data_IF_273019283445
#
_entry.id   IF_273019283445
#
_cell.length_a   1.000
_cell.length_b   1.000
_cell.length_c   1.000
_cell.angle_alpha   90.00
_cell.angle_beta   90.00
_cell.angle_gamma   90.00
#
_symmetry.space_group_name_H-M   'P 1'
#
loop_
_entity.id
_entity.type
_entity.pdbx_description
1 polymer ?
#
# COMPACT_ATOMS: atom_id res chain seq x y z
N UNK A 1 -3.57 1.40 15.04
CA UNK A 1 -3.55 0.34 16.58
C UNK A 1 -2.19 -0.53 15.72
N UNK A 2 -1.52 -1.33 16.82
CA UNK A 2 -0.37 -2.20 16.31
C UNK A 2 -0.99 -3.33 15.75
N UNK A 3 -0.46 -4.31 15.08
CA UNK A 3 -0.81 -5.55 14.68
C UNK A 3 -2.48 -5.43 13.96
N UNK A 4 -3.00 -4.23 13.94
CA UNK A 4 -4.59 -4.53 12.85
C UNK A 4 -4.66 -4.92 11.92
N UNK A 5 -3.61 -5.03 10.76
CA UNK A 5 -3.42 -5.47 9.68
C UNK A 5 -3.60 -6.64 9.42
N UNK A 6 -3.75 -7.61 10.24
CA UNK A 6 -3.72 -8.94 10.41
C UNK A 6 -5.19 -9.84 11.12
N UNK A 7 -5.77 -8.66 11.40
CA UNK A 7 -7.25 -9.11 11.78
C UNK A 7 -8.12 -9.41 10.62
N UNK A 8 -9.16 -10.03 10.46
CA UNK A 8 -10.15 -10.53 9.79
C UNK A 8 -11.94 -10.52 10.25
N UNK A 9 -11.71 -9.29 11.17
CA UNK A 9 -13.06 -9.33 12.00
C UNK A 9 -13.92 -8.76 11.40
N UNK A 10 -14.76 -8.56 11.80
CA UNK A 10 -15.63 -6.92 11.32
C UNK A 10 -15.59 -5.69 11.97
N UNK A 11 -15.53 -5.94 12.88
CA UNK A 11 -14.38 -4.15 13.86
C UNK A 11 -13.75 -3.43 13.00
N UNK A 12 -12.49 -4.71 11.79
CA UNK A 12 -11.40 -4.17 11.06
C UNK A 12 -11.45 -3.64 9.97
N UNK A 13 -13.16 -3.16 10.15
CA UNK A 13 -13.48 -2.77 8.27
C UNK A 13 -13.33 -1.43 8.45
N UNK A 14 -12.82 -0.90 7.33
CA UNK A 14 -12.51 0.52 6.95
C UNK A 14 -13.63 1.41 6.99
N UNK A 15 -14.90 0.77 6.24
CA UNK A 15 -15.96 1.12 6.52
C UNK A 15 -16.59 1.93 7.68
N UNK A 16 -16.30 1.23 8.71
CA UNK A 16 -16.68 1.62 10.08
C UNK A 16 -15.51 3.06 10.44
N UNK A 17 -16.07 3.70 11.34
CA UNK A 17 -15.73 5.03 11.97
C UNK A 17 -15.52 5.10 13.24
N UNK A 18 -14.60 5.11 14.20
CA UNK A 18 -14.20 5.13 14.69
C UNK A 18 -13.44 6.15 16.13
N UNK A 19 -13.58 6.80 16.63
CA UNK A 19 -12.89 8.45 17.11
C UNK A 19 -11.83 7.84 17.67
N UNK A 20 -11.54 6.65 18.46
CA UNK A 20 -10.49 6.36 18.89
C UNK A 20 -10.16 5.35 19.21
N UNK A 21 -9.06 3.83 19.84
CA UNK A 21 -9.50 3.34 20.17
C UNK A 21 -8.14 2.95 21.65
N UNK A 22 -8.85 1.90 22.81
CA UNK A 22 -8.07 2.00 23.64
C UNK A 22 -6.16 1.62 23.79
N UNK A 23 -6.02 0.38 22.47
CA UNK A 23 -4.65 0.00 21.69
C UNK A 23 -4.21 0.98 21.20
N UNK A 24 -4.44 2.26 20.65
CA UNK A 24 -4.10 3.09 19.68
C UNK A 24 -2.63 3.25 20.54
N UNK A 25 -1.69 3.34 19.74
CA UNK A 25 -0.17 4.57 20.13
C UNK A 25 -0.21 5.43 19.20
N UNK A 26 0.59 6.73 20.23
CA UNK A 26 0.69 7.62 19.51
C UNK A 26 2.30 7.59 19.03
N UNK A 27 2.42 7.94 17.34
CA UNK A 27 3.44 7.73 16.74
C UNK A 27 3.87 9.17 16.74
N UNK A 28 5.28 9.77 17.30
CA UNK A 28 6.06 10.90 17.15
C UNK A 28 7.10 10.48 16.44
N UNK A 29 7.59 11.53 15.72
CA UNK A 29 8.52 11.21 14.24
C UNK A 29 9.26 12.94 14.21
N UNK A 30 10.67 13.22 14.40
CA UNK A 30 11.04 14.31 14.24
C UNK A 30 11.46 14.94 12.60
N UNK A 31 11.45 15.63 11.94
CA UNK A 31 11.68 16.29 10.65
C UNK A 31 13.08 14.89 10.17
N UNK A 32 13.00 14.03 8.93
CA UNK A 32 13.94 13.37 8.49
C UNK A 32 13.88 12.03 9.11
N UNK A 33 12.82 11.59 9.84
CA UNK A 33 12.54 10.19 10.39
C UNK A 33 11.38 9.81 9.10
N UNK A 34 11.28 8.53 9.21
CA UNK A 34 10.36 7.83 8.48
C UNK A 34 9.24 7.07 9.15
N UNK A 35 7.80 6.67 8.86
CA UNK A 35 7.51 6.22 9.52
C UNK A 35 6.44 5.17 8.48
N UNK A 36 6.93 3.55 8.69
CA UNK A 36 6.60 2.58 7.63
C UNK A 36 5.29 2.42 8.03
N UNK A 37 4.14 2.09 7.10
CA UNK A 37 3.19 1.46 7.82
C UNK A 37 2.64 0.61 6.50
N UNK A 38 1.48 -0.58 6.75
CA UNK A 38 1.17 -1.94 6.27
C UNK A 38 0.28 -1.14 5.76
N UNK A 39 -0.31 -1.33 4.50
CA UNK A 39 -2.05 -0.62 3.62
C UNK A 39 -3.09 -1.09 4.20
N UNK A 40 -2.93 -2.12 5.24
CA UNK A 40 -4.35 -2.86 6.14
C UNK A 40 -4.14 -2.35 7.38
N UNK A 41 -3.14 -1.55 7.97
CA UNK A 41 -3.00 -1.27 9.23
C UNK A 41 -3.88 -0.10 9.95
N UNK A 42 -4.93 -0.10 11.00
CA UNK A 42 -5.57 1.02 10.99
C UNK A 42 -4.76 1.98 11.83
N UNK A 43 -5.24 3.40 11.39
CA UNK A 43 -4.42 4.34 11.45
C UNK A 43 -5.21 5.62 11.32
N UNK A 44 -4.73 6.93 11.85
CA UNK A 44 -5.21 7.69 11.63
C UNK A 44 -4.32 9.19 12.63
N UNK A 45 -4.93 10.34 11.80
CA UNK A 45 -3.81 11.58 12.74
C UNK A 45 -4.36 12.04 13.79
N UNK A 46 -3.89 12.20 15.09
CA UNK A 46 -3.94 12.32 16.15
C UNK A 46 -4.58 14.09 16.07
N UNK A 47 -5.63 14.54 17.08
CA UNK A 47 -5.77 16.45 16.65
C UNK A 47 -4.51 16.66 16.87
N UNK A 48 -4.61 18.23 16.41
CA UNK A 48 -3.32 18.94 16.55
C UNK A 48 -3.77 19.99 17.18
N UNK A 49 -3.48 20.02 18.79
CA UNK A 49 -3.31 20.77 20.04
C UNK A 49 -2.39 21.69 19.53
N UNK A 50 -1.51 22.19 18.74
CA UNK A 50 -0.43 22.80 19.28
C UNK A 50 -1.00 24.20 18.27
N UNK A 51 -0.01 25.28 18.23
CA UNK A 51 -0.46 26.70 17.77
C UNK A 51 0.14 26.56 15.96
N UNK A 52 0.93 25.46 15.76
CA UNK A 52 1.79 25.40 14.74
C UNK A 52 1.24 24.29 13.21
N UNK A 53 1.32 24.42 12.15
CA UNK A 53 0.61 23.13 11.39
C UNK A 53 1.82 21.70 11.59
N UNK A 54 1.14 20.95 11.14
CA UNK A 54 1.43 19.88 11.31
C UNK A 54 2.13 19.42 9.80
N UNK A 55 3.44 19.32 9.53
CA UNK A 55 3.69 19.24 7.75
C UNK A 55 3.89 17.59 7.52
N UNK A 56 3.59 16.87 6.53
CA UNK A 56 4.51 15.85 6.78
C UNK A 56 4.30 15.42 4.67
N UNK A 57 5.26 14.06 4.13
CA UNK A 57 5.25 13.92 2.78
C UNK A 57 4.53 12.25 2.70
N UNK A 58 3.44 12.30 2.61
CA UNK A 58 3.01 10.69 2.09
C UNK A 58 3.01 10.18 1.12
N UNK A 59 4.02 9.00 1.06
CA UNK A 59 4.65 7.92 -0.02
C UNK A 59 3.44 6.74 -0.10
N UNK A 60 2.80 6.90 -1.07
CA UNK A 60 2.13 5.34 -1.14
C UNK A 60 2.81 4.12 -2.23
N UNK A 61 3.22 3.21 -1.63
CA UNK A 61 3.09 2.29 -2.91
C UNK A 61 2.25 1.56 -2.82
N UNK A 62 2.60 0.68 -4.40
CA UNK A 62 1.13 -0.13 -4.54
C UNK A 62 2.21 -1.26 -5.46
N UNK A 63 1.60 -2.32 -5.95
CA UNK A 63 1.81 -3.53 -6.56
C UNK A 63 1.88 -2.67 -8.21
N UNK A 64 2.85 -3.03 -8.98
CA UNK A 64 2.28 -2.44 -10.25
C UNK A 64 1.61 -3.27 -10.72
N UNK A 65 1.18 -3.97 -10.85
CA UNK A 65 -0.25 -5.11 -11.50
C UNK A 65 -1.33 -4.63 -10.82
N UNK A 66 -1.28 -3.37 -9.82
CA UNK A 66 -2.73 -2.94 -8.98
C UNK A 66 -3.04 -1.71 -9.81
N UNK A 67 -3.53 -1.57 -10.99
CA UNK A 67 -3.91 -0.35 -11.25
C UNK A 67 -4.63 0.51 -10.74
N UNK A 68 -4.68 1.43 -11.05
CA UNK A 68 -5.81 2.51 -10.32
C UNK A 68 -7.23 2.15 -10.47
N UNK A 69 -8.02 2.45 -9.54
CA UNK A 69 -9.85 2.11 -9.86
C UNK A 69 -10.24 2.77 -11.57
N UNK A 70 -9.61 4.29 -12.02
CA UNK A 70 -10.10 4.76 -12.98
C UNK A 70 -8.67 5.05 -13.66
N UNK A 71 -8.69 4.84 -15.21
CA UNK A 71 -7.81 5.31 -16.05
C UNK A 71 -7.14 6.82 -15.44
N UNK A 72 -5.84 6.59 -15.33
CA UNK A 72 -4.99 8.07 -14.93
C UNK A 72 -3.99 8.20 -15.78
N UNK A 73 -3.81 9.60 -16.33
CA UNK A 73 -2.76 9.85 -17.17
C UNK A 73 -1.51 8.91 -16.78
N UNK A 74 -0.54 8.58 -18.24
CA UNK A 74 0.68 8.14 -17.86
C UNK A 74 1.77 9.60 -17.36
N UNK A 75 2.32 8.78 -17.49
CA UNK A 75 3.62 9.48 -16.52
C UNK A 75 4.18 10.32 -18.41
N UNK A 76 4.80 11.64 -17.72
CA UNK A 76 5.65 11.96 -19.06
C UNK A 76 7.17 11.45 -19.04
N UNK A 77 7.41 10.82 -20.64
CA UNK A 77 8.40 10.29 -20.73
C UNK A 77 9.86 10.91 -20.52
N UNK A 78 9.71 12.63 -20.87
CA UNK A 78 10.65 13.46 -20.60
C UNK A 78 11.17 13.67 -19.14
N UNK A 79 10.12 14.00 -18.16
CA UNK A 79 10.22 13.93 -17.09
C UNK A 79 10.99 12.89 -16.52
N UNK A 80 10.48 11.22 -16.65
CA UNK A 80 10.88 10.11 -15.88
C UNK A 80 12.63 10.17 -16.64
N UNK A 81 12.95 10.20 -17.73
CA UNK A 81 14.41 10.28 -18.64
C UNK A 81 14.88 11.60 -17.80
N UNK A 82 14.69 12.09 -16.78
CA UNK A 82 15.74 12.84 -15.51
C UNK A 82 15.69 12.06 -14.45
N UNK A 83 15.23 10.87 -14.21
CA UNK A 83 15.39 10.19 -12.83
C UNK A 83 16.43 9.91 -12.62
N UNK A 84 17.14 9.44 -11.86
CA UNK A 84 17.85 8.64 -11.31
C UNK A 84 17.88 6.89 -12.37
N UNK A 85 18.97 6.30 -12.57
CA UNK A 85 18.86 4.86 -12.95
C UNK A 85 18.21 3.84 -12.28
N UNK A 86 18.28 3.84 -10.90
CA UNK A 86 17.89 3.32 -9.65
C UNK A 86 16.65 3.05 -9.42
N UNK A 87 15.84 4.67 -9.93
CA UNK A 87 14.51 5.17 -9.55
C UNK A 87 13.57 5.22 -10.79
N UNK A 88 14.34 5.15 -11.88
CA UNK A 88 13.36 4.71 -13.28
C UNK A 88 12.19 3.44 -12.93
N UNK A 89 12.63 2.89 -12.45
CA UNK A 89 11.79 1.39 -12.99
C UNK A 89 10.82 1.28 -11.81
N UNK A 90 10.74 2.04 -11.09
CA UNK A 90 9.10 2.80 -10.30
C UNK A 90 8.01 3.11 -10.89
N UNK A 91 8.77 3.85 -12.05
CA UNK A 91 8.18 4.86 -12.69
C UNK A 91 7.12 4.05 -14.25
N UNK A 92 7.02 2.59 -13.63
CA UNK A 92 6.18 1.49 -15.36
C UNK A 92 4.56 2.56 -15.35
N UNK A 93 4.32 1.56 -16.58
CA UNK A 93 3.05 1.94 -16.80
C UNK A 93 1.92 2.20 -15.61
N UNK A 94 1.47 3.36 -15.33
CA UNK A 94 0.11 3.86 -14.29
C UNK A 94 -0.90 2.95 -14.31
N UNK A 95 -1.44 2.60 -15.69
CA UNK A 95 -2.36 2.20 -16.04
C UNK A 95 -2.51 0.69 -15.84
N UNK A 96 -1.15 -0.16 -15.73
CA UNK A 96 -0.84 -1.44 -15.56
C UNK A 96 -2.08 -2.11 -14.97
N UNK A 97 -2.60 -3.45 -15.44
CA UNK A 97 -3.69 -3.94 -14.40
C UNK A 97 -3.17 -5.57 -14.64
N UNK A 98 -2.72 -6.68 -13.54
CA UNK A 98 -2.93 -8.23 -14.09
C UNK A 98 -3.79 -8.48 -13.36
N UNK A 99 -5.05 -8.55 -13.71
CA UNK A 99 -6.47 -9.40 -13.31
C UNK A 99 -6.97 -9.77 -14.67
N UNK A 100 -8.06 -10.76 -14.23
CA UNK A 100 -9.46 -10.75 -15.08
C UNK A 100 -10.17 -11.27 -14.28
N UNK A 101 -11.29 -9.68 -14.28
CA UNK A 101 -12.58 -10.09 -13.86
C UNK A 101 -14.08 -10.78 -14.77
N UNK A 102 -13.33 -10.88 -15.76
CA UNK A 102 -14.19 -11.87 -16.64
C UNK A 102 -14.38 -13.51 -16.43
N UNK A 103 -13.19 -13.71 -16.23
CA UNK A 103 -12.62 -14.85 -16.11
C UNK A 103 -13.23 -16.13 -15.23
N UNK A 104 -13.93 -17.35 -15.68
CA UNK A 104 -14.76 -17.90 -15.62
C UNK A 104 -14.11 -18.85 -14.22
N UNK A 105 -15.02 -19.65 -13.34
CA UNK A 105 -14.17 -20.13 -11.91
C UNK A 105 -13.74 -21.42 -12.24
N UNK A 106 -13.18 -21.89 -13.27
CA UNK A 106 -12.52 -23.24 -13.84
C UNK A 106 -11.51 -23.04 -15.30
N UNK A 107 -11.05 -21.42 -15.42
CA UNK A 107 -10.46 -21.64 -16.34
C UNK A 107 -9.38 -23.08 -17.66
N UNK A 108 -9.54 -22.16 -18.57
CA UNK A 108 -8.58 -23.58 -19.20
C UNK A 108 -7.25 -23.53 -18.82
N UNK A 109 -6.15 -24.45 -18.92
CA UNK A 109 -4.88 -24.02 -18.33
C UNK A 109 -4.22 -23.43 -16.99
N UNK A 110 -5.72 -24.33 -16.46
CA UNK A 110 -4.90 -23.50 -14.87
C UNK A 110 -3.13 -24.20 -14.48
N UNK A 111 -2.70 -23.14 -13.94
CA UNK A 111 -0.95 -23.55 -13.48
C UNK A 111 -1.34 -24.48 -12.31
N UNK A 112 -0.44 -25.23 -12.12
CA UNK A 112 -0.32 -26.23 -10.95
C UNK A 112 0.77 -25.38 -9.70
N UNK A 113 1.06 -24.25 -10.19
CA UNK A 113 2.14 -23.62 -9.27
C UNK A 113 2.52 -22.10 -9.64
N UNK A 114 3.17 -21.72 -7.93
CA UNK A 114 3.28 -20.11 -8.08
C UNK A 114 3.85 -19.78 -6.59
N UNK A 115 5.53 -19.46 -7.86
CA UNK A 115 6.48 -19.70 -6.84
C UNK A 115 6.76 -18.54 -5.37
N UNK A 116 5.64 -17.37 -6.11
CA UNK A 116 5.73 -16.09 -5.52
C UNK A 116 4.88 -16.46 -3.88
N UNK A 117 3.91 -17.21 -3.71
CA UNK A 117 3.22 -17.66 -2.76
C UNK A 117 3.37 -19.04 -2.05
N UNK A 118 4.54 -19.47 -2.28
CA UNK A 118 5.33 -21.02 -1.67
C UNK A 118 5.55 -20.54 -0.23
N UNK A 119 5.49 -20.98 0.61
CA UNK A 119 5.41 -21.31 2.17
C UNK A 119 7.36 -21.02 2.23
N UNK A 120 7.54 -21.93 1.89
CA UNK A 120 9.55 -22.05 1.62
C UNK A 120 10.21 -20.81 1.11
N UNK A 121 9.24 -19.47 0.70
CA UNK A 121 10.01 -18.63 0.79
C UNK A 121 10.45 -17.61 2.11
N UNK A 122 9.65 -17.60 2.84
CA UNK A 122 9.67 -17.60 4.22
C UNK A 122 10.80 -18.25 5.59
N UNK A 123 11.21 -19.57 4.71
CA UNK A 123 12.18 -19.83 5.62
C UNK A 123 13.02 -19.61 5.54
N UNK A 124 13.95 -18.98 6.11
CA UNK A 124 15.55 -18.81 6.25
C UNK A 124 15.92 -19.97 7.08
N UNK A 125 17.29 -19.51 5.47
CA UNK A 125 18.38 -20.61 6.17
C UNK A 125 19.23 -20.18 7.54
#
# INVERSE_FOLDING_TARGET
IPHSHLSMHADGNPYRRFESHPEEVMVTARAGAAILINHRIFHGNYPNTGDRPRGMLAIAYRPAWAGPVDRVDDWDPGEVAKLPDAVRPFFGGRNTRLWDFGGGNKPANMASEAPGMNPSRWARE
#
